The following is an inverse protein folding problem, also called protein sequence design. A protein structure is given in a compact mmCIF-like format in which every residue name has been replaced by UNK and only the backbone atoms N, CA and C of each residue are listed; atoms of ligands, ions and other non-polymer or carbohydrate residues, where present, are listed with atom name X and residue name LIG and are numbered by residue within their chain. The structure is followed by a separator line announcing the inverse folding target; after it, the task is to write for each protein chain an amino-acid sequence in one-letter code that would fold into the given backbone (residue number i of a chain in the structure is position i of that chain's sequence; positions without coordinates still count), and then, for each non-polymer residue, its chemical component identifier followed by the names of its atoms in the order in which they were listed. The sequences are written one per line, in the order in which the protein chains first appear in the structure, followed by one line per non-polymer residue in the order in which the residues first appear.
data_IF_231566200300
#
_entry.id   IF_231566200300
#
_cell.length_a   1.000
_cell.length_b   1.000
_cell.length_c   1.000
_cell.angle_alpha   90.00
_cell.angle_beta   90.00
_cell.angle_gamma   90.00
#
_symmetry.space_group_name_H-M   'P 1'
#
loop_
_entity.id
_entity.type
_entity.pdbx_description
1 polymer ?
#
# COMPACT_ATOMS: atom_id res chain seq x y z
N UNK A 1 -1.69 15.25 -22.11
CA UNK A 1 -1.67 13.64 -21.30
C UNK A 1 -2.49 14.43 -20.05
N UNK A 2 -3.79 13.56 -20.01
CA UNK A 2 -4.89 13.70 -19.45
C UNK A 2 -4.36 12.31 -18.41
N UNK A 3 -4.35 12.35 -16.47
CA UNK A 3 -4.69 11.19 -15.73
C UNK A 3 -5.57 10.49 -16.27
N UNK A 4 -6.22 9.44 -16.02
CA UNK A 4 -6.72 8.16 -15.98
C UNK A 4 -8.36 8.58 -15.01
N UNK A 5 -9.16 8.31 -15.34
CA UNK A 5 -10.78 8.53 -14.66
C UNK A 5 -10.47 7.48 -14.10
N UNK A 6 -10.57 7.13 -12.59
CA UNK A 6 -11.43 6.36 -11.42
C UNK A 6 -12.63 7.08 -10.41
N UNK A 7 -13.19 5.49 -10.07
CA UNK A 7 -14.52 6.46 -9.37
C UNK A 7 -14.26 7.07 -8.19
N UNK A 8 -12.71 7.31 -7.61
CA UNK A 8 -13.30 8.48 -6.86
C UNK A 8 -12.28 9.57 -7.18
N UNK A 9 -12.47 9.98 -8.62
CA UNK A 9 -11.92 10.91 -8.67
C UNK A 9 -10.88 10.96 -10.27
N UNK A 10 -9.66 11.49 -10.23
CA UNK A 10 -8.49 11.00 -11.45
C UNK A 10 -7.60 10.29 -10.03
N UNK A 11 -6.32 9.56 -10.92
CA UNK A 11 -5.86 8.76 -10.33
C UNK A 11 -4.39 9.82 -9.76
N UNK A 12 -3.97 10.37 -10.39
CA UNK A 12 -3.22 11.34 -9.95
C UNK A 12 -3.34 12.44 -8.49
N UNK A 13 -4.71 12.54 -8.55
CA UNK A 13 -5.07 13.00 -7.12
C UNK A 13 -4.67 12.23 -6.42
N UNK A 14 -5.70 10.75 -6.68
CA UNK A 14 -5.25 9.96 -5.44
C UNK A 14 -3.79 9.57 -5.09
N UNK A 15 -2.65 9.71 -5.89
CA UNK A 15 -1.53 9.12 -5.30
C UNK A 15 -0.65 10.40 -4.86
N UNK A 16 -1.33 11.56 -5.14
CA UNK A 16 -0.85 13.30 -4.46
C UNK A 16 -1.46 13.34 -3.13
N UNK A 17 -2.98 12.77 -2.83
CA UNK A 17 -3.17 12.74 -1.27
C UNK A 17 -2.60 11.50 -0.80
N UNK A 18 -1.87 10.38 -1.17
CA UNK A 18 -1.41 9.47 -0.54
C UNK A 18 0.02 9.50 -0.44
N UNK A 19 0.78 10.69 -1.12
CA UNK A 19 2.26 11.12 -1.09
C UNK A 19 1.82 11.98 0.20
N UNK A 20 0.77 12.67 -0.08
CA UNK A 20 1.16 13.59 1.52
C UNK A 20 0.59 12.98 2.73
N UNK A 21 0.01 12.01 2.54
CA UNK A 21 -0.32 10.69 3.95
C UNK A 21 1.10 10.06 4.59
N UNK A 22 2.34 10.21 3.34
CA UNK A 22 3.19 9.22 3.57
C UNK A 22 4.33 10.23 4.81
N UNK A 23 4.01 11.27 4.16
CA UNK A 23 5.26 12.62 4.53
C UNK A 23 4.28 12.96 6.01
N UNK A 24 3.06 12.42 6.39
CA UNK A 24 2.49 12.95 7.43
C UNK A 24 1.91 13.94 7.33
N UNK A 25 1.65 15.02 6.20
CA UNK A 25 1.36 16.02 6.38
C UNK A 25 -0.08 15.89 5.98
N UNK A 26 -1.28 16.88 6.54
CA UNK A 26 -2.98 17.07 5.92
C UNK A 26 -2.89 17.79 4.73
N UNK A 27 -4.32 18.30 4.73
CA UNK A 27 -4.86 18.69 3.54
C UNK A 27 -4.67 20.54 3.88
N UNK A 28 -3.92 20.97 4.69
CA UNK A 28 -3.44 22.01 5.28
C UNK A 28 -2.33 22.43 4.11
N UNK A 29 -1.35 21.48 4.49
CA UNK A 29 -0.05 21.86 3.86
C UNK A 29 -0.24 21.36 2.10
N UNK A 30 -1.34 20.31 2.07
CA UNK A 30 -1.52 19.89 0.75
C UNK A 30 -1.80 20.83 -0.14
N UNK A 31 -2.91 22.24 0.32
CA UNK A 31 -3.11 23.54 -0.11
C UNK A 31 -1.84 24.50 0.05
N UNK A 32 -0.89 24.76 0.46
CA UNK A 32 0.36 25.32 0.80
C UNK A 32 1.16 24.83 -0.02
N UNK A 33 1.62 23.67 -0.93
CA UNK A 33 2.51 23.10 -1.39
C UNK A 33 1.82 23.26 -2.98
N UNK A 34 0.34 23.26 -3.41
CA UNK A 34 -0.22 23.15 -4.27
C UNK A 34 -0.31 24.88 -4.87
N UNK A 35 -0.20 26.01 -3.88
CA UNK A 35 -0.11 27.45 -3.81
C UNK A 35 1.33 27.77 -3.81
N UNK A 36 2.74 27.06 -3.45
CA UNK A 36 3.89 27.07 -3.77
C UNK A 36 4.42 26.78 -5.26
N UNK A 37 3.57 25.80 -5.55
CA UNK A 37 4.13 24.93 -7.31
C UNK A 37 3.58 25.86 -7.88
N UNK A 38 2.31 26.46 -7.68
CA UNK A 38 1.80 27.06 -8.98
C UNK A 38 0.67 25.95 -9.60
N UNK A 39 0.26 25.20 -8.47
CA UNK A 39 -0.43 24.24 -8.94
C UNK A 39 -2.61 24.15 -8.79
N UNK A 40 -3.19 23.36 -9.60
CA UNK A 40 -4.92 23.77 -8.85
C UNK A 40 -4.91 23.32 -7.73
N UNK A 41 -5.62 24.03 -6.94
CA UNK A 41 -5.91 23.26 -5.62
C UNK A 41 -6.05 21.86 -5.71
N UNK A 42 -5.84 21.35 -4.26
CA UNK A 42 -6.12 20.26 -4.18
C UNK A 42 -7.70 19.33 -3.99
N UNK A 43 -7.88 18.57 -4.07
CA UNK A 43 -9.16 17.97 -4.27
C UNK A 43 -10.16 18.72 -3.21
N UNK A 44 -10.89 19.01 -3.88
CA UNK A 44 -12.25 19.67 -2.28
C UNK A 44 -12.97 18.55 -1.91
N UNK A 45 -12.86 17.13 -2.07
CA UNK A 45 -13.25 15.95 -1.16
C UNK A 45 -11.82 15.33 -1.15
N UNK A 46 -10.90 16.28 -0.55
CA UNK A 46 -9.44 15.27 0.45
C UNK A 46 -9.72 14.38 0.65
N UNK A 47 -10.86 14.54 2.01
CA UNK A 47 -11.12 13.32 3.09
C UNK A 47 -11.81 12.27 2.20
N UNK A 48 -12.75 12.20 1.28
CA UNK A 48 -13.26 11.07 0.46
C UNK A 48 -11.93 10.44 0.07
N UNK A 49 -10.94 10.62 -0.07
CA UNK A 49 -10.11 9.79 -1.12
C UNK A 49 -9.51 9.10 0.09
N UNK A 50 -9.54 9.43 1.73
CA UNK A 50 -8.55 8.38 2.54
C UNK A 50 -9.73 6.75 2.73
N UNK A 51 -10.84 6.86 2.25
CA UNK A 51 -11.64 5.67 2.23
C UNK A 51 -11.06 4.71 1.37
N UNK A 52 -10.79 4.98 -0.28
CA UNK A 52 -10.25 3.99 -1.24
C UNK A 52 -8.67 4.04 -0.92
N UNK A 53 -8.21 4.76 -0.53
CA UNK A 53 -6.79 4.48 -0.13
C UNK A 53 -6.87 3.61 0.72
N UNK A 54 -7.43 3.71 1.91
CA UNK A 54 -7.47 2.97 3.08
C UNK A 54 -7.51 1.84 2.92
N UNK A 55 -9.01 1.12 2.36
CA UNK A 55 -9.46 -0.12 1.62
C UNK A 55 -7.90 -0.82 0.84
N UNK A 56 -7.77 -0.13 -0.23
CA UNK A 56 -6.32 -0.27 -0.77
C UNK A 56 -5.19 -0.96 -0.01
N UNK A 57 -4.35 -0.03 0.83
CA UNK A 57 -3.65 0.18 1.80
C UNK A 57 -3.92 -1.36 2.58
N UNK A 58 -5.19 -1.82 2.93
CA UNK A 58 -5.37 -2.54 3.92
C UNK A 58 -5.27 -4.08 3.12
N UNK A 59 -5.71 -4.13 1.66
CA UNK A 59 -6.00 -5.07 0.91
C UNK A 59 -4.02 -5.24 0.50
N UNK A 60 -3.16 -4.49 0.10
CA UNK A 60 -1.77 -4.76 0.17
C UNK A 60 -1.19 -5.15 0.88
N UNK A 61 -1.67 -4.63 2.41
CA UNK A 61 -0.78 -4.70 3.58
C UNK A 61 -1.35 -6.72 4.14
N UNK A 62 -2.61 -6.75 4.08
CA UNK A 62 -3.16 -8.36 4.21
C UNK A 62 -2.67 -9.26 3.07
N UNK A 63 -2.43 -9.19 2.02
CA UNK A 63 -1.87 -9.66 0.92
C UNK A 63 -0.51 -10.07 1.30
N UNK A 64 0.17 -8.81 1.06
CA UNK A 64 2.02 -8.64 1.55
C UNK A 64 1.74 -9.74 3.08
N UNK A 65 1.50 -9.73 4.29
CA UNK A 65 1.27 -9.99 5.90
C UNK A 65 1.40 -12.06 5.05
N UNK A 66 0.10 -12.26 4.38
CA UNK A 66 -0.60 -13.47 3.78
C UNK A 66 0.55 -14.48 3.29
N UNK A 67 1.04 -13.89 2.28
CA UNK A 67 2.65 -13.95 1.19
C UNK A 67 3.59 -14.47 1.94
N UNK A 68 3.96 -13.34 2.49
CA UNK A 68 4.84 -13.85 4.29
C UNK A 68 4.64 -14.69 5.20
N UNK A 69 3.71 -15.01 5.80
CA UNK A 69 3.07 -15.97 6.46
C UNK A 69 3.09 -17.44 5.71
N UNK A 70 2.59 -17.66 4.33
CA UNK A 70 2.75 -18.82 3.82
C UNK A 70 3.91 -19.17 3.19
N UNK A 71 4.85 -18.02 2.60
CA UNK A 71 6.34 -17.85 2.71
C UNK A 71 7.48 -18.93 4.19
N UNK A 72 6.66 -18.36 5.50
CA UNK A 72 7.25 -19.02 6.31
C UNK A 72 6.67 -20.16 6.68
N UNK A 73 5.64 -21.10 6.53
CA UNK A 73 4.41 -21.85 6.61
C UNK A 73 5.53 -22.78 5.41
N UNK A 74 5.76 -22.69 4.36
CA UNK A 74 7.01 -22.87 3.41
C UNK A 74 7.50 -23.64 4.11
N UNK A 75 8.80 -22.82 4.19
CA UNK A 75 10.04 -23.04 5.25
C UNK A 75 10.01 -23.98 6.22
N UNK A 76 9.12 -23.98 7.04
CA UNK A 76 8.82 -24.89 8.12
C UNK A 76 8.44 -26.28 7.83
N UNK A 77 7.55 -26.69 7.12
CA UNK A 77 7.20 -27.40 6.28
C UNK A 77 8.49 -28.04 5.52
N UNK A 78 9.49 -27.43 4.74
CA UNK A 78 10.66 -27.73 4.29
C UNK A 78 11.94 -28.10 5.25
N UNK A 79 11.86 -27.42 6.08
CA UNK A 79 12.50 -27.48 7.38
C UNK A 79 12.69 -28.91 7.95
N UNK A 80 11.56 -29.16 8.04
CA UNK A 80 10.83 -30.55 8.60
C UNK A 80 10.99 -31.78 8.10
N UNK A 81 10.57 -31.59 7.10
CA UNK A 81 11.06 -32.69 5.83
C UNK A 81 12.81 -32.79 5.68
N UNK A 82 13.44 -31.94 5.66
CA UNK A 82 15.24 -32.13 5.74
C UNK A 82 15.40 -32.53 6.93
N UNK A 83 14.60 -32.13 8.09
CA UNK A 83 15.16 -33.35 9.41
C UNK A 83 15.00 -34.45 9.11
N UNK A 84 13.50 -34.68 8.99
CA UNK A 84 13.18 -36.42 8.80
C UNK A 84 13.88 -37.29 7.81
N UNK A 85 14.51 -36.10 6.63
CA UNK A 85 15.24 -37.51 5.82
C UNK A 85 16.85 -37.28 6.58
N UNK A 86 17.33 -36.44 7.19
CA UNK A 86 18.49 -37.37 7.69
C UNK A 86 18.44 -38.19 8.89
N UNK A 87 17.49 -38.13 9.49
CA UNK A 87 17.00 -39.02 11.04
C UNK A 87 16.69 -40.56 9.99
N UNK A 88 16.60 -40.46 8.83
CA UNK A 88 16.08 -41.68 7.69
C UNK A 88 17.27 -42.21 7.08
N UNK A 89 18.38 -41.44 7.02
CA UNK A 89 19.99 -41.95 6.50
C UNK A 89 20.61 -42.98 7.72
N UNK A 90 20.64 -42.56 8.99
CA UNK A 90 20.86 -42.58 10.50
C UNK A 90 20.04 -44.07 10.78
N UNK A 91 19.14 -44.79 10.30
CA UNK A 91 18.30 -45.96 10.14
C UNK A 91 18.52 -47.01 9.36
#
# INVERSE_FOLDING_TARGET
MTSNSVPAGYEVNLRFVYGMRCIGIGKSAAQTFCALMNLPPPPAKFERLYTPIFNALETASSRSMGLRAAGIILLEERAISHVKAELLVWV
#
